data_IF_074040609851
#
_entry.id   IF_074040609851
#
_cell.length_a   1.000
_cell.length_b   1.000
_cell.length_c   1.000
_cell.angle_alpha   90.00
_cell.angle_beta   90.00
_cell.angle_gamma   90.00
#
_symmetry.space_group_name_H-M   'P 1'
#
loop_
_entity.id
_entity.type
_entity.pdbx_description
1 polymer ?
#
# COMPACT_ATOMS: atom_id res chain seq x y z
N UNK A 1 -17.95 5.14 -19.92
CA UNK A 1 -17.46 3.75 -18.88
C UNK A 1 -15.64 3.54 -19.71
N UNK A 2 -15.10 2.95 -19.34
CA UNK A 2 -14.12 2.55 -19.81
C UNK A 2 -13.28 1.34 -19.50
N UNK A 3 -13.57 0.18 -20.16
CA UNK A 3 -12.76 -1.57 -19.62
C UNK A 3 -10.93 -1.05 -19.22
N UNK A 4 -10.78 -1.43 -18.20
CA UNK A 4 -9.83 -1.17 -18.00
C UNK A 4 -9.11 -2.75 -17.63
N UNK A 5 -7.81 -3.46 -17.58
CA UNK A 5 -7.57 -4.67 -17.21
C UNK A 5 -6.90 -4.38 -16.21
N UNK A 6 -6.84 -5.36 -14.69
CA UNK A 6 -6.04 -5.61 -13.55
C UNK A 6 -5.49 -6.83 -13.35
N UNK A 7 -4.44 -7.40 -12.75
CA UNK A 7 -4.30 -8.87 -11.93
C UNK A 7 -4.94 -8.87 -10.66
N UNK A 8 -5.64 -10.07 -10.49
CA UNK A 8 -6.33 -10.40 -9.66
C UNK A 8 -5.41 -10.53 -8.56
N UNK A 9 -5.61 -11.00 -6.80
CA UNK A 9 -4.81 -11.28 -5.71
C UNK A 9 -4.59 -12.56 -5.94
N UNK A 10 -3.05 -13.10 -5.84
CA UNK A 10 -2.67 -14.62 -5.25
C UNK A 10 -3.67 -15.15 -3.94
N UNK A 11 -4.80 -15.46 -3.73
CA UNK A 11 -5.19 -16.34 -2.64
C UNK A 11 -6.11 -17.56 -2.99
N UNK A 12 -5.41 -18.45 -1.89
CA UNK A 12 -5.73 -19.58 -1.87
C UNK A 12 -5.48 -20.72 -3.00
N UNK A 13 -4.30 -20.81 -3.69
CA UNK A 13 -3.42 -21.21 -4.40
C UNK A 13 -3.74 -21.03 -5.75
N UNK A 14 -4.85 -19.97 -6.20
CA UNK A 14 -5.10 -19.88 -7.65
C UNK A 14 -3.92 -18.48 -8.27
N UNK A 15 -3.61 -19.30 -8.90
CA UNK A 15 -2.61 -18.09 -9.60
C UNK A 15 -3.36 -16.71 -10.36
N UNK A 16 -2.84 -15.41 -9.91
CA UNK A 16 -2.87 -14.29 -10.36
C UNK A 16 -3.40 -14.99 -11.68
N UNK A 17 -4.77 -13.78 -12.00
CA UNK A 17 -5.24 -13.73 -13.50
C UNK A 17 -6.04 -12.00 -14.18
N UNK A 18 -5.32 -11.98 -15.27
CA UNK A 18 -6.46 -10.77 -15.51
C UNK A 18 -7.59 -10.75 -15.68
N UNK A 19 -8.34 -9.86 -14.89
CA UNK A 19 -9.72 -9.38 -14.94
C UNK A 19 -9.71 -7.89 -15.72
N UNK A 20 -11.01 -7.74 -16.29
CA UNK A 20 -11.56 -6.52 -17.09
C UNK A 20 -12.18 -5.93 -16.21
N UNK A 21 -12.74 -4.35 -15.91
CA UNK A 21 -13.66 -3.73 -15.17
C UNK A 21 -14.09 -2.65 -15.86
N UNK A 22 -15.03 -2.24 -16.08
CA UNK A 22 -15.47 -1.07 -16.47
C UNK A 22 -15.63 0.19 -15.37
N UNK A 23 -14.37 0.69 -16.04
CA UNK A 23 -14.40 2.06 -14.66
C UNK A 23 -15.14 3.51 -15.51
N UNK A 24 -15.47 4.27 -14.30
CA UNK A 24 -16.03 5.61 -14.57
C UNK A 24 -15.19 6.71 -14.86
N UNK A 25 -13.86 6.25 -15.67
CA UNK A 25 -12.50 7.27 -16.22
C UNK A 25 -13.83 8.51 -17.24
N UNK A 26 -13.20 9.79 -16.94
CA UNK A 26 -13.07 10.84 -18.02
C UNK A 26 -12.35 11.98 -17.59
N UNK A 27 -11.65 12.70 -18.38
CA UNK A 27 -10.92 13.63 -18.08
C UNK A 27 -11.70 14.87 -17.33
N UNK A 28 -12.65 14.85 -17.44
CA UNK A 28 -13.60 15.72 -16.76
C UNK A 28 -13.60 15.61 -15.33
N UNK A 29 -12.90 14.31 -14.71
CA UNK A 29 -12.65 13.94 -12.70
C UNK A 29 -11.88 14.91 -12.59
N UNK A 30 -10.90 15.27 -13.14
CA UNK A 30 -9.71 16.07 -13.21
C UNK A 30 -9.98 18.09 -12.96
N UNK A 31 -11.35 17.88 -13.49
CA UNK A 31 -12.07 19.62 -13.01
C UNK A 31 -12.27 19.69 -11.71
N UNK A 32 -12.47 18.70 -10.68
CA UNK A 32 -13.19 18.68 -9.38
C UNK A 32 -11.96 19.44 -8.79
N UNK A 33 -12.64 19.87 -7.18
CA UNK A 33 -11.48 20.25 -6.10
C UNK A 33 -10.84 19.04 -5.79
N UNK A 34 -9.27 18.70 -5.75
CA UNK A 34 -8.79 17.76 -5.26
C UNK A 34 -8.88 17.79 -3.76
N UNK A 35 -8.96 18.15 -3.13
CA UNK A 35 -9.45 17.97 -1.38
C UNK A 35 -10.74 17.30 -1.61
N UNK A 36 -11.13 17.20 -2.17
CA UNK A 36 -13.01 16.32 -1.81
C UNK A 36 -13.13 15.37 -2.41
N UNK A 37 -12.88 14.29 -1.85
CA UNK A 37 -13.08 13.10 -2.03
C UNK A 37 -14.21 12.40 -2.93
N UNK A 38 -13.57 12.18 -4.23
CA UNK A 38 -14.69 11.89 -5.67
C UNK A 38 -14.50 10.29 -5.98
N UNK A 39 -15.69 9.57 -5.71
CA UNK A 39 -15.78 8.04 -5.45
C UNK A 39 -15.20 7.50 -6.73
N UNK A 40 -15.97 8.13 -7.83
CA UNK A 40 -15.54 7.71 -9.60
C UNK A 40 -14.11 7.79 -9.40
N UNK A 41 -13.19 8.90 -9.20
CA UNK A 41 -12.03 9.15 -9.33
C UNK A 41 -11.07 7.91 -8.21
N UNK A 42 -11.57 7.24 -7.01
CA UNK A 42 -11.27 6.02 -6.41
C UNK A 42 -11.60 4.48 -6.95
N UNK A 43 -12.68 4.72 -7.72
CA UNK A 43 -13.06 3.27 -8.77
C UNK A 43 -11.80 3.36 -9.67
N UNK A 44 -11.48 3.80 -10.14
CA UNK A 44 -10.71 4.21 -11.26
C UNK A 44 -8.97 3.62 -10.64
N UNK A 45 -8.75 4.61 -9.73
CA UNK A 45 -7.61 4.44 -9.25
C UNK A 45 -7.08 2.93 -8.62
N UNK A 46 -8.32 2.62 -7.82
CA UNK A 46 -8.43 0.85 -6.80
C UNK A 46 -7.80 0.23 -8.82
N UNK A 47 -8.51 0.28 -9.52
CA UNK A 47 -8.30 -0.85 -10.80
C UNK A 47 -7.20 -0.52 -11.34
N UNK A 48 -6.47 0.78 -11.21
CA UNK A 48 -5.49 0.97 -11.99
C UNK A 48 -4.24 0.36 -10.85
N UNK A 49 -4.36 0.76 -9.38
CA UNK A 49 -3.87 -0.04 -8.64
C UNK A 49 -3.44 -1.78 -9.07
N UNK A 50 -4.52 -2.40 -9.18
CA UNK A 50 -4.32 -3.68 -9.09
C UNK A 50 -3.96 -3.64 -10.63
N UNK A 51 -3.72 -2.86 -11.56
CA UNK A 51 -2.98 -3.10 -12.96
C UNK A 51 -1.44 -2.94 -12.67
N UNK A 52 -1.21 -2.93 -11.92
CA UNK A 52 0.65 -2.58 -11.62
C UNK A 52 0.92 -3.83 -11.13
N UNK A 53 0.36 -4.89 -10.58
CA UNK A 53 0.42 -6.37 -10.51
C UNK A 53 1.03 -7.32 -11.42
N UNK A 54 2.26 -8.00 -11.34
CA UNK A 54 2.77 -8.90 -12.36
C UNK A 54 2.00 -9.86 -12.85
N UNK A 55 1.65 -9.95 -14.50
CA UNK A 55 0.36 -10.59 -15.07
C UNK A 55 0.79 -11.90 -14.73
N UNK A 56 -0.60 -12.74 -14.56
CA UNK A 56 -0.60 -13.98 -14.53
C UNK A 56 0.35 -14.60 -13.57
N UNK A 57 0.92 -16.35 -14.14
CA UNK A 57 2.27 -16.74 -13.15
C UNK A 57 3.62 -16.63 -13.21
N UNK A 58 3.65 -15.20 -13.65
CA UNK A 58 4.96 -15.05 -13.65
C UNK A 58 5.73 -14.14 -12.11
N UNK A 59 6.41 -14.59 -12.08
CA UNK A 59 7.16 -14.02 -10.71
C UNK A 59 7.97 -12.63 -10.77
N UNK A 60 8.06 -12.11 -11.72
CA UNK A 60 8.57 -10.33 -11.63
C UNK A 60 7.92 -9.77 -13.24
N UNK A 61 7.88 -8.59 -13.05
CA UNK A 61 7.35 -7.85 -14.74
C UNK A 61 6.11 -6.75 -14.32
N UNK A 62 6.17 -6.11 -15.29
CA UNK A 62 4.82 -5.38 -15.63
C UNK A 62 3.59 -6.14 -15.72
N UNK A 63 2.36 -5.90 -14.86
CA UNK A 63 1.21 -5.75 -14.99
C UNK A 63 0.35 -4.82 -16.15
N UNK A 64 -0.71 -5.09 -16.18
CA UNK A 64 -1.53 -3.62 -17.34
C UNK A 64 -1.20 -2.38 -17.49
N UNK A 65 -0.81 -2.08 -16.30
CA UNK A 65 -0.77 -0.01 -15.94
C UNK A 65 -0.12 0.61 -17.29
N UNK A 66 0.42 -0.13 -18.06
CA UNK A 66 1.40 1.01 -19.34
C UNK A 66 0.16 0.80 -20.48
N UNK A 67 -0.97 -0.42 -20.72
CA UNK A 67 -1.22 -0.17 -21.68
C UNK A 67 -3.06 0.36 -21.34
N UNK A 68 -3.71 0.18 -19.83
CA UNK A 68 -4.51 0.96 -19.32
C UNK A 68 -3.96 2.33 -19.56
N UNK A 69 -2.88 2.65 -19.34
CA UNK A 69 -2.80 4.37 -19.63
C UNK A 69 -3.06 4.49 -20.80
N UNK A 70 -2.71 3.69 -21.52
CA UNK A 70 -2.12 4.02 -23.24
C UNK A 70 -4.14 4.34 -23.64
N UNK A 71 -4.42 3.28 -23.60
CA UNK A 71 -5.70 2.97 -23.50
C UNK A 71 -6.64 4.22 -23.29
N UNK A 72 -6.49 4.90 -22.14
CA UNK A 72 -6.57 6.64 -21.55
C UNK A 72 -5.98 7.78 -22.40
N UNK A 73 -5.65 7.25 -23.50
CA UNK A 73 -4.68 8.34 -24.04
C UNK A 73 -3.19 9.13 -23.34
N UNK A 74 -2.67 8.07 -22.63
CA UNK A 74 -1.53 8.73 -22.12
C UNK A 74 -0.08 8.32 -22.84
N UNK A 75 0.96 8.70 -22.84
CA UNK A 75 2.49 8.45 -23.24
C UNK A 75 2.97 7.85 -21.90
N UNK A 76 3.63 6.93 -21.95
CA UNK A 76 4.18 6.11 -20.82
C UNK A 76 5.50 5.97 -20.47
N UNK A 77 5.95 5.90 -18.94
CA UNK A 77 7.21 5.49 -18.98
C UNK A 77 7.22 4.25 -17.51
N UNK A 78 7.83 3.20 -17.78
CA UNK A 78 7.63 2.14 -16.57
C UNK A 78 9.07 2.16 -16.29
N UNK A 79 8.73 1.83 -14.66
CA UNK A 79 10.26 1.81 -13.65
C UNK A 79 10.26 0.45 -12.35
N UNK A 80 11.49 0.07 -12.16
CA UNK A 80 11.30 -1.28 -11.16
C UNK A 80 10.78 -2.00 -11.49
N UNK A 81 10.21 -2.45 -12.69
CA UNK A 81 9.12 -3.58 -12.71
C UNK A 81 10.15 -5.11 -12.67
N UNK A 82 11.02 -5.62 -13.31
CA UNK A 82 11.89 -5.99 -12.97
C UNK A 82 13.08 -6.34 -12.15
N UNK A 83 13.03 -5.32 -11.00
CA UNK A 83 14.39 -5.53 -10.10
C UNK A 83 12.83 -6.22 -8.85
N UNK A 84 13.74 -7.33 -8.64
CA UNK A 84 13.42 -8.32 -7.39
C UNK A 84 14.12 -8.48 -6.00
N UNK A 85 15.40 -8.27 -6.03
CA UNK A 85 16.44 -8.33 -4.87
C UNK A 85 16.91 -6.92 -4.08
N UNK A 86 15.94 -5.84 -4.23
CA UNK A 86 16.58 -4.93 -3.51
C UNK A 86 15.00 -4.32 -2.76
N UNK A 87 14.97 -4.70 -1.23
CA UNK A 87 14.09 -4.12 -0.51
C UNK A 87 13.86 -2.52 -1.01
N UNK A 88 14.10 -1.67 -1.41
CA UNK A 88 14.49 -0.01 -1.43
C UNK A 88 13.90 -0.08 -2.65
N UNK A 89 13.02 -0.83 -3.70
CA UNK A 89 12.63 -1.27 -5.01
C UNK A 89 11.19 -0.61 -4.78
N UNK A 90 10.15 -0.05 -5.51
CA UNK A 90 8.99 0.54 -5.93
C UNK A 90 8.82 0.41 -7.18
N UNK A 91 7.97 0.03 -7.62
CA UNK A 91 7.79 -0.25 -9.08
C UNK A 91 7.01 0.81 -9.52
N UNK A 92 6.76 1.46 -10.46
CA UNK A 92 5.69 2.68 -10.82
C UNK A 92 5.37 2.73 -12.51
N UNK A 93 4.36 3.40 -13.19
CA UNK A 93 4.57 3.53 -13.92
C UNK A 93 3.89 5.69 -14.01
N UNK A 94 4.91 5.99 -15.17
CA UNK A 94 4.44 7.77 -15.26
C UNK A 94 3.40 7.37 -16.41
N UNK A 95 2.07 8.51 -16.58
CA UNK A 95 1.18 8.94 -17.99
C UNK A 95 1.38 10.60 -17.76
N UNK A 96 1.49 10.74 -19.49
CA UNK A 96 1.54 12.04 -19.44
C UNK A 96 0.33 11.94 -20.80
N UNK A 97 -0.55 13.22 -20.36
CA UNK A 97 -0.98 13.73 -21.94
C UNK A 97 -2.15 15.51 -21.37
N UNK A 98 -2.11 15.63 -22.69
CA UNK A 98 -2.66 17.13 -22.42
C UNK A 98 -4.31 16.91 -22.48
N UNK A 99 -5.04 17.59 -21.46
CA UNK A 99 -6.50 17.74 -21.39
C UNK A 99 -6.75 19.07 -20.96
N UNK A 100 -7.34 19.88 -21.89
CA UNK A 100 -7.33 21.42 -22.52
C UNK A 100 -6.25 22.08 -22.96
N UNK A 101 -6.36 22.81 -21.60
CA UNK A 101 -4.85 23.83 -21.39
C UNK A 101 -4.06 23.04 -20.59
N UNK A 102 -4.13 22.03 -20.00
CA UNK A 102 -3.29 21.49 -18.34
C UNK A 102 -3.07 20.19 -18.66
N UNK A 103 -1.52 20.17 -18.14
CA UNK A 103 -0.57 19.14 -18.52
C UNK A 103 -1.19 17.59 -17.60
N UNK A 104 -1.90 16.49 -17.44
CA UNK A 104 -2.03 15.33 -16.32
C UNK A 104 -1.19 14.81 -17.06
N UNK A 105 -0.43 14.20 -15.23
CA UNK A 105 0.34 13.28 -14.83
C UNK A 105 -0.05 12.24 -14.02
N UNK A 106 -0.26 11.41 -14.30
CA UNK A 106 -0.16 10.24 -13.96
C UNK A 106 1.12 9.28 -13.18
N UNK A 107 0.73 8.97 -11.96
CA UNK A 107 1.80 8.13 -11.41
C UNK A 107 1.02 7.35 -10.46
N UNK A 108 0.81 6.05 -11.19
CA UNK A 108 0.68 4.26 -10.49
C UNK A 108 1.51 3.87 -10.17
N UNK A 109 1.47 3.12 -9.11
CA UNK A 109 2.18 2.34 -7.83
C UNK A 109 2.03 1.66 -7.36
N UNK A 110 2.73 0.22 -7.85
CA UNK A 110 2.86 -0.67 -7.42
C UNK A 110 2.55 -1.39 -5.96
N UNK A 111 2.18 -2.09 -5.44
CA UNK A 111 2.39 -2.65 -3.97
C UNK A 111 3.45 -3.48 -4.10
N UNK A 112 3.47 -4.03 -3.28
CA UNK A 112 4.54 -4.92 -2.83
C UNK A 112 4.45 -6.32 -3.69
N UNK A 113 5.02 -7.10 -4.35
CA UNK A 113 4.90 -8.60 -4.83
C UNK A 113 5.48 -9.41 -3.98
N UNK A 114 5.48 -10.60 -4.59
CA UNK A 114 6.46 -11.45 -3.86
C UNK A 114 7.88 -12.00 -3.69
N UNK A 115 8.51 -11.05 -3.33
CA UNK A 115 10.31 -10.43 -3.60
C UNK A 115 10.70 -9.68 -2.67
N UNK A 116 11.82 -9.39 -2.76
CA UNK A 116 12.52 -9.14 -1.71
C UNK A 116 11.77 -7.19 -0.59
N UNK A 117 11.14 -6.63 -1.60
CA UNK A 117 10.10 -5.70 -1.21
C UNK A 117 9.41 -5.78 0.02
N UNK A 118 9.31 -7.18 0.50
CA UNK A 118 8.23 -7.24 1.43
C UNK A 118 9.48 -7.02 2.85
N UNK A 119 10.48 -7.12 2.43
CA UNK A 119 11.60 -7.13 4.06
C UNK A 119 11.71 -5.42 3.92
N UNK A 120 11.40 -4.68 3.26
CA UNK A 120 11.99 -2.94 3.20
C UNK A 120 10.18 -2.45 3.77
N UNK A 121 9.39 -3.14 3.49
CA UNK A 121 8.14 -2.42 4.64
C UNK A 121 8.14 -3.00 5.89
N UNK A 122 9.27 -3.48 6.64
CA UNK A 122 9.48 -3.34 7.78
C UNK A 122 10.95 -2.80 8.27
N UNK A 123 11.22 -1.89 7.78
CA UNK A 123 12.11 -1.34 7.37
C UNK A 123 11.67 0.42 7.70
N UNK A 124 11.62 0.49 9.28
CA UNK A 124 10.79 1.93 9.68
C UNK A 124 12.03 3.15 9.79
N UNK A 125 13.10 2.73 10.45
CA UNK A 125 14.13 3.47 10.74
C UNK A 125 13.92 4.35 11.95
N UNK A 126 14.51 5.32 12.77
CA UNK A 126 15.05 5.02 14.46
C UNK A 126 14.22 6.19 15.03
N UNK A 127 14.48 6.59 16.08
CA UNK A 127 13.75 7.53 16.49
C UNK A 127 13.70 8.49 16.16
N UNK A 128 14.66 9.52 15.87
CA UNK A 128 14.96 10.17 14.80
C UNK A 128 14.52 10.53 13.36
N UNK A 129 13.77 9.79 12.69
CA UNK A 129 13.45 9.28 11.37
C UNK A 129 11.87 10.24 11.54
N UNK A 130 11.44 11.05 10.31
CA UNK A 130 10.63 11.77 10.68
C UNK A 130 9.40 10.91 9.73
N UNK A 131 9.64 10.01 9.69
CA UNK A 131 8.96 8.99 9.63
C UNK A 131 9.48 7.47 8.93
N UNK A 132 8.68 6.16 8.43
CA UNK A 132 8.81 5.26 7.89
C UNK A 132 9.83 5.13 6.85
N UNK A 133 11.50 4.95 7.23
CA UNK A 133 12.43 5.12 6.40
C UNK A 133 12.56 4.82 4.90
N UNK A 134 12.29 3.94 4.85
CA UNK A 134 11.92 2.95 3.24
C UNK A 134 10.84 3.66 2.78
N UNK A 135 9.91 3.91 3.15
CA UNK A 135 8.95 4.64 2.31
C UNK A 135 8.77 5.77 2.35
N UNK A 136 9.11 6.71 3.23
CA UNK A 136 9.76 7.94 2.79
C UNK A 136 11.24 7.99 1.37
N UNK A 137 11.97 7.21 1.84
CA UNK A 137 13.07 7.17 0.74
C UNK A 137 12.46 6.39 -1.32
N UNK A 138 11.21 5.60 -0.49
CA UNK A 138 11.10 5.18 -2.19
C UNK A 138 9.84 6.13 -2.99
N UNK A 139 9.26 7.02 -2.03
CA UNK A 139 8.03 8.15 -2.72
C UNK A 139 9.26 9.48 -3.12
N UNK A 140 10.14 9.47 -2.33
CA UNK A 140 11.45 10.84 -2.59
C UNK A 140 11.98 10.14 -4.39
N UNK A 141 12.11 8.54 -3.95
CA UNK A 141 12.63 8.46 -5.53
C UNK A 141 11.73 8.39 -6.56
N UNK A 142 10.47 8.31 -6.35
CA UNK A 142 9.21 8.34 -6.95
C UNK A 142 9.31 9.99 -8.06
N UNK A 143 9.13 11.06 -6.52
CA UNK A 143 9.41 12.12 -6.87
C UNK A 143 10.15 12.92 -7.75
N UNK A 144 11.75 12.38 -7.94
CA UNK A 144 12.71 12.92 -8.51
C UNK A 144 12.86 12.10 -10.13
N UNK A 145 12.11 11.13 -10.02
CA UNK A 145 12.29 10.45 -11.58
C UNK A 145 10.82 11.12 -12.22
N UNK A 146 9.52 11.45 -11.18
CA UNK A 146 8.84 12.37 -11.82
C UNK A 146 8.51 13.88 -12.04
N UNK A 147 9.93 14.55 -11.48
CA UNK A 147 10.69 16.10 -12.07
C UNK A 147 11.20 15.50 -13.29
N UNK A 148 11.83 14.73 -13.15
CA UNK A 148 12.90 14.22 -14.74
C UNK A 148 11.85 13.99 -15.64
N UNK A 149 11.01 13.20 -15.37
CA UNK A 149 9.40 13.12 -16.52
C UNK A 149 8.83 14.67 -16.89
N UNK A 150 8.46 15.09 -15.97
CA UNK A 150 7.64 16.64 -16.17
C UNK A 150 8.42 17.03 -17.39
N UNK A 151 9.71 17.65 -17.06
CA UNK A 151 10.74 18.08 -17.57
C UNK A 151 10.68 17.95 -18.84
N UNK A 152 10.41 16.75 -19.53
CA UNK A 152 10.65 16.47 -20.61
C UNK A 152 9.41 17.04 -21.51
N UNK A 153 8.72 17.69 -21.32
CA UNK A 153 7.65 17.92 -21.70
C UNK A 153 7.55 19.07 -21.57
N UNK A 154 6.72 20.23 -22.87
CA UNK A 154 6.52 22.05 -22.40
C UNK A 154 5.37 22.40 -21.61
N UNK A 155 5.55 22.45 -20.63
CA UNK A 155 5.04 23.26 -19.66
C UNK A 155 4.56 24.71 -19.54
N UNK A 156 5.00 25.42 -20.12
CA UNK A 156 5.31 27.03 -20.33
C UNK A 156 3.77 27.50 -19.93
N UNK A 157 2.99 28.30 -19.35
CA UNK A 157 1.34 28.92 -19.20
C UNK A 157 0.41 27.81 -18.87
N UNK A 158 0.92 26.36 -18.73
CA UNK A 158 0.13 25.16 -18.04
C UNK A 158 0.02 24.96 -16.79
N UNK A 159 -1.09 24.39 -16.14
CA UNK A 159 -0.75 23.90 -14.82
C UNK A 159 -1.05 22.46 -15.19
N UNK A 160 -0.18 21.67 -13.92
CA UNK A 160 0.02 20.65 -14.07
C UNK A 160 -0.61 20.11 -13.08
N UNK A 161 -1.08 19.02 -13.44
CA UNK A 161 -1.81 17.60 -12.64
C UNK A 161 -1.67 16.88 -12.66
N UNK A 162 -1.67 16.23 -11.08
CA UNK A 162 -0.89 14.97 -10.73
C UNK A 162 -2.28 14.22 -10.48
N UNK A 163 -2.33 13.27 -10.93
CA UNK A 163 -3.50 11.68 -10.38
C UNK A 163 -1.94 10.89 -9.61
N UNK A 164 -2.23 10.64 -8.68
CA UNK A 164 -1.25 9.70 -7.76
C UNK A 164 -1.87 8.81 -7.07
N UNK A 165 -1.21 7.44 -7.53
CA UNK A 165 -2.67 6.13 -6.47
C UNK A 165 -1.24 5.22 -6.77
N UNK A 166 -1.56 4.47 -5.53
CA UNK A 166 -0.91 3.24 -5.14
C UNK A 166 -1.90 2.35 -4.02
N UNK A 167 -1.34 0.73 -3.96
CA UNK A 167 -2.02 0.03 -2.83
C UNK A 167 -0.90 -0.53 -2.21
N UNK A 168 -1.36 -0.48 -0.99
CA UNK A 168 0.00 -1.10 -0.03
C UNK A 168 0.84 -0.31 0.04
N UNK A 169 2.01 -0.92 0.03
CA UNK A 169 3.76 0.10 -0.09
C UNK A 169 3.38 1.28 -1.13
N UNK A 170 2.39 1.05 -2.15
CA UNK A 170 2.60 1.81 -3.17
C UNK A 170 1.69 2.90 -2.70
N UNK A 171 0.32 2.69 -2.15
CA UNK A 171 -0.44 4.07 -1.53
C UNK A 171 0.98 4.59 -0.19
N UNK A 172 1.38 3.37 0.92
CA UNK A 172 2.05 4.82 1.36
C UNK A 172 3.19 5.83 0.89
N UNK A 173 3.70 5.17 -0.42
CA UNK A 173 4.70 6.10 -1.44
C UNK A 173 3.61 6.61 -2.15
N UNK A 174 1.89 7.11 -2.40
CA UNK A 174 1.33 8.02 -2.86
C UNK A 174 1.02 9.32 -1.35
N UNK A 175 1.08 8.89 -0.32
CA UNK A 175 1.47 9.60 0.97
C UNK A 175 2.21 9.93 0.56
N UNK A 176 3.43 9.80 0.91
CA UNK A 176 4.93 10.51 0.52
C UNK A 176 4.64 11.68 -0.18
N UNK A 177 4.88 10.88 -1.95
CA UNK A 177 4.51 12.18 -3.43
C UNK A 177 3.64 12.90 -3.24
N UNK A 178 2.12 12.61 -2.82
CA UNK A 178 1.05 13.50 -2.54
C UNK A 178 1.58 14.93 -1.67
N UNK A 179 2.18 14.48 -0.50
CA UNK A 179 2.97 15.65 0.32
C UNK A 179 3.66 16.61 -0.32
N UNK A 180 4.96 15.58 -0.60
CA UNK A 180 5.98 16.33 -1.79
C UNK A 180 5.82 17.57 -2.92
N UNK A 181 4.23 17.06 -3.88
CA UNK A 181 3.82 18.30 -4.53
C UNK A 181 2.70 19.25 -4.28
N UNK A 182 2.26 18.71 -2.59
CA UNK A 182 1.79 19.96 -1.95
C UNK A 182 2.63 20.85 -1.58
N UNK A 183 3.50 20.28 -1.06
CA UNK A 183 4.88 21.01 -0.10
C UNK A 183 5.18 21.84 -1.30
N UNK A 184 5.39 21.33 -2.68
CA UNK A 184 6.54 22.25 -3.49
C UNK A 184 5.32 23.24 -4.23
N UNK A 185 3.83 23.27 -3.64
CA UNK A 185 3.06 24.29 -4.13
C UNK A 185 2.39 23.72 -5.29
N UNK A 186 1.91 22.46 -5.43
CA UNK A 186 1.24 22.18 -6.63
C UNK A 186 -0.47 22.16 -5.99
N UNK A 187 -1.05 22.78 -7.09
CA UNK A 187 -2.56 22.83 -6.66
C UNK A 187 -3.13 22.23 -6.67
N UNK A 188 -3.28 20.78 -7.74
CA UNK A 188 -3.88 19.87 -8.53
C UNK A 188 -3.49 18.62 -8.13
N UNK A 189 -3.45 18.46 -7.46
CA UNK A 189 -3.02 16.75 -6.54
C UNK A 189 -3.51 15.66 -6.06
N UNK A 190 -4.29 14.78 -7.20
CA UNK A 190 -5.64 14.15 -6.76
C UNK A 190 -4.53 12.50 -6.52
N UNK A 191 -4.52 12.76 -4.97
CA UNK A 191 -3.92 11.53 -4.31
C UNK A 191 -4.37 10.29 -3.39
N UNK A 192 -4.72 9.17 -4.19
CA UNK A 192 -5.72 8.10 -3.62
C UNK A 192 -4.76 6.90 -3.17
N UNK A 193 -4.48 6.86 -1.68
CA UNK A 193 -3.50 5.83 -0.97
C UNK A 193 -4.26 4.12 -1.35
N UNK A 194 -4.64 3.43 -1.65
CA UNK A 194 -5.45 2.06 -0.65
C UNK A 194 -4.24 1.57 0.14
N UNK A 195 -5.15 1.27 1.28
CA UNK A 195 -4.23 0.13 2.28
C UNK A 195 -2.96 1.01 2.91
N UNK A 196 -2.59 2.10 2.87
CA UNK A 196 -1.48 2.99 2.88
C UNK A 196 -0.88 2.18 4.48
N UNK A 197 0.14 2.14 5.00
CA UNK A 197 0.95 2.37 6.18
C UNK A 197 0.88 3.19 6.77
N UNK A 198 0.90 3.30 8.12
CA UNK A 198 1.56 4.79 8.70
C UNK A 198 2.56 5.26 8.28
N UNK A 199 2.45 5.86 7.47
CA UNK A 199 4.07 6.61 7.05
C UNK A 199 4.83 7.40 7.47
N UNK A 200 4.34 8.33 8.69
CA UNK A 200 4.57 9.51 8.81
C UNK A 200 4.87 9.60 11.01
N UNK A 201 5.60 10.17 11.31
CA UNK A 201 5.52 10.45 13.03
C UNK A 201 4.52 11.38 12.87
N UNK A 202 3.95 11.51 13.88
CA UNK A 202 2.87 12.49 14.58
C UNK A 202 4.13 13.95 15.11
N UNK A 203 3.38 14.77 14.72
CA UNK A 203 4.53 16.09 15.23
C UNK A 203 3.71 17.00 15.77
N UNK A 204 3.80 17.69 16.45
CA UNK A 204 3.14 18.66 17.77
C UNK A 204 2.92 19.84 16.97
N UNK A 205 1.31 20.03 17.17
CA UNK A 205 1.30 21.20 16.12
C UNK A 205 0.67 21.36 14.65
N UNK A 206 0.83 19.74 14.21
CA UNK A 206 0.41 19.87 12.41
C UNK A 206 -0.73 18.75 12.52
N UNK A 207 -1.94 18.96 11.98
CA UNK A 207 -3.22 18.59 11.68
C UNK A 207 -2.43 17.90 9.86
N UNK A 208 -2.41 16.87 9.79
CA UNK A 208 -1.77 16.30 8.77
C UNK A 208 -3.46 15.79 7.59
N UNK A 209 -4.18 16.17 8.64
CA UNK A 209 -5.64 15.94 7.47
C UNK A 209 -5.76 17.16 7.03
N UNK A 210 -6.02 18.12 7.84
CA UNK A 210 -5.98 19.48 6.95
C UNK A 210 -5.10 19.65 6.05
N UNK A 211 -3.57 19.37 6.55
CA UNK A 211 -2.60 19.75 5.50
C UNK A 211 -2.28 19.71 4.40
N UNK A 212 -3.03 18.19 4.18
CA UNK A 212 -2.55 17.73 2.89
C UNK A 212 -3.87 16.86 2.93
N UNK A 213 -4.75 17.20 2.55
CA UNK A 213 -6.25 17.20 2.11
C UNK A 213 -6.59 16.67 0.68
N UNK A 214 -5.74 17.12 -0.05
CA UNK A 214 -5.91 16.34 -1.27
C UNK A 214 -5.12 14.99 -1.46
N UNK A 215 -4.79 14.62 -0.06
CA UNK A 215 -4.35 13.25 0.14
C UNK A 215 -5.48 12.37 0.70
N UNK A 216 -6.36 11.15 -0.13
CA UNK A 216 -7.08 10.47 0.17
C UNK A 216 -6.75 8.83 0.46
N UNK A 217 -6.38 8.78 1.72
CA UNK A 217 -6.39 7.72 2.56
C UNK A 217 -7.35 6.54 2.84
N UNK A 218 -7.67 5.78 1.65
CA UNK A 218 -8.63 4.77 1.98
C UNK A 218 -8.08 3.29 3.03
N UNK A 219 -8.65 3.32 4.11
CA UNK A 219 -8.60 2.25 4.77
C UNK A 219 -9.27 1.07 4.88
N UNK A 220 -9.22 -0.11 4.81
CA UNK A 220 -9.97 -0.83 5.65
C UNK A 220 -9.88 -1.30 7.11
N UNK A 221 -11.06 -1.26 8.09
CA UNK A 221 -10.39 -1.23 9.20
C UNK A 221 -10.25 -2.41 9.85
N UNK A 222 -10.16 -3.44 9.11
CA UNK A 222 -9.82 -4.75 9.37
C UNK A 222 -8.43 -5.26 8.87
N UNK A 223 -7.99 -4.54 8.20
CA UNK A 223 -6.50 -4.36 7.19
C UNK A 223 -5.70 -3.82 8.44
N UNK A 224 -4.37 -4.96 8.40
CA UNK A 224 -3.58 -4.69 9.66
C UNK A 224 -2.61 -3.89 8.83
N UNK A 225 -1.91 -3.82 7.54
CA UNK A 225 -1.04 -3.24 7.14
C UNK A 225 -1.23 -1.37 7.44
N UNK A 226 -2.36 -0.87 7.51
CA UNK A 226 -2.96 0.47 7.68
C UNK A 226 -2.81 0.88 9.24
N UNK A 227 -2.16 -0.35 10.05
CA UNK A 227 -2.20 -0.10 11.47
C UNK A 227 -0.22 -0.12 11.84
N UNK A 228 0.33 -0.52 10.96
CA UNK A 228 1.80 -0.54 11.22
C UNK A 228 2.37 0.73 9.92
N UNK A 229 3.73 1.22 10.30
CA UNK A 229 4.22 1.15 12.42
C UNK A 229 3.38 1.49 12.93
N UNK A 230 3.92 1.21 14.15
CA UNK A 230 2.57 1.37 15.02
C UNK A 230 2.11 2.45 15.81
N UNK A 231 0.86 2.99 16.01
CA UNK A 231 0.37 4.08 16.60
C UNK A 231 1.11 4.99 17.59
N UNK A 232 1.36 3.74 18.59
CA UNK A 232 2.33 3.61 19.73
C UNK A 232 3.03 4.30 20.00
N UNK A 233 4.15 3.91 18.45
CA UNK A 233 5.54 4.28 18.10
C UNK A 233 5.31 5.94 17.73
N UNK A 234 4.05 6.48 17.48
CA UNK A 234 4.12 7.59 17.34
C UNK A 234 3.73 7.84 15.36
N UNK A 235 3.94 6.82 14.64
CA UNK A 235 3.29 6.91 13.82
C UNK A 235 2.06 7.10 13.19
N UNK A 236 1.57 7.67 11.85
CA UNK A 236 0.11 8.32 11.37
C UNK A 236 0.44 8.35 9.58
N UNK A 237 -0.95 8.09 9.63
CA UNK A 237 -1.21 8.35 7.82
C UNK A 237 -0.97 10.31 7.84
N UNK A 238 -1.05 10.39 6.74
CA UNK A 238 -1.17 11.94 6.21
C UNK A 238 -2.53 12.01 5.04
N UNK A 239 -3.04 13.52 5.13
CA UNK A 239 -4.31 13.55 4.51
C UNK A 239 -5.71 12.64 5.02
N UNK A 240 -7.01 13.02 4.30
CA UNK A 240 -7.80 12.87 4.64
C UNK A 240 -8.16 10.70 4.67
N UNK A 241 -8.06 10.83 6.18
CA UNK A 241 -8.42 9.08 6.48
C UNK A 241 -9.73 8.55 6.06
N UNK A 242 -10.43 7.99 4.64
CA UNK A 242 -11.30 7.50 4.72
C UNK A 242 -11.67 5.93 4.89
N UNK A 243 -12.34 5.77 6.20
CA UNK A 243 -12.44 4.22 6.87
C UNK A 243 -13.65 3.82 5.92
N UNK A 244 -13.13 2.72 5.67
CA UNK A 244 -14.41 1.57 4.78
C UNK A 244 -15.32 0.90 5.84
N UNK A 245 -16.67 1.15 5.32
CA UNK A 245 -17.08 0.49 6.64
C UNK A 245 -17.55 -0.90 5.90
N UNK A 246 -17.32 -1.03 7.20
CA UNK A 246 -17.04 -3.05 7.90
C UNK A 246 -18.81 -3.84 7.19
N UNK A 247 -20.10 -2.73 6.99
CA UNK A 247 -21.33 -3.25 7.21
C UNK A 247 -21.66 -3.49 5.57
N UNK A 248 -20.33 -3.02 4.71
CA UNK A 248 -20.91 -3.17 3.23
C UNK A 248 -19.47 -4.54 3.05
N UNK A 249 -19.76 -5.59 4.15
CA UNK A 249 -18.44 -6.66 3.85
C UNK A 249 -19.09 -7.56 3.18
N UNK A 250 -20.35 -8.09 3.44
CA UNK A 250 -21.65 -9.09 2.74
C UNK A 250 -21.80 -8.94 1.44
N UNK A 251 -21.87 -7.39 0.65
CA UNK A 251 -22.07 -7.14 -0.66
C UNK A 251 -20.28 -7.00 -1.35
N UNK A 252 -19.12 -6.69 -0.88
CA UNK A 252 -17.92 -7.33 -1.16
C UNK A 252 -17.22 -8.75 -1.12
N UNK A 253 -18.03 -9.32 -0.25
CA UNK A 253 -17.81 -10.32 -0.12
C UNK A 253 -17.88 -11.12 -1.57
N UNK A 254 -19.44 -10.52 -2.16
CA UNK A 254 -20.09 -11.29 -3.46
C UNK A 254 -19.22 -10.89 -4.62
N UNK A 255 -18.82 -9.33 -4.63
CA UNK A 255 -17.96 -8.56 -5.83
C UNK A 255 -16.76 -9.04 -5.41
N UNK A 256 -16.01 -9.57 -4.48
CA UNK A 256 -14.91 -9.96 -4.67
C UNK A 256 -14.89 -11.64 -5.30
N UNK A 257 -15.79 -12.27 -4.88
CA UNK A 257 -15.92 -13.96 -5.68
C UNK A 257 -15.94 -13.61 -6.77
N UNK A 258 -17.00 -12.70 -7.52
CA UNK A 258 -17.26 -12.42 -8.66
C UNK A 258 -15.62 -11.98 -9.42
N UNK A 259 -15.02 -11.46 -9.15
CA UNK A 259 -13.63 -11.20 -9.77
C UNK A 259 -12.81 -11.89 -9.50
N UNK A 260 -12.52 -12.26 -8.42
CA UNK A 260 -11.48 -13.42 -7.85
C UNK A 260 -11.72 -14.85 -8.19
N UNK A 261 -13.44 -14.94 -8.53
CA UNK A 261 -13.47 -16.55 -8.82
C UNK A 261 -13.61 -17.52 -7.70
N UNK A 262 -13.11 -17.07 -6.35
CA UNK A 262 -12.88 -17.70 -5.07
C UNK A 262 -13.88 -16.90 -3.81
N UNK A 263 -14.32 -17.43 -2.73
CA UNK A 263 -14.95 -17.09 -1.94
C UNK A 263 -13.72 -16.06 -1.40
N UNK A 264 -14.50 -15.40 -0.68
CA UNK A 264 -13.84 -14.00 -0.12
C UNK A 264 -14.27 -15.14 0.87
N UNK A 265 -13.26 -14.78 2.16
CA UNK A 265 -12.55 -15.73 3.46
C UNK A 265 -12.95 -14.80 4.76
N UNK A 266 -13.21 -13.14 4.34
CA UNK A 266 -13.14 -12.85 5.64
C UNK A 266 -14.38 -12.90 5.97
N UNK A 267 -14.32 -12.57 7.98
CA UNK A 267 -15.40 -12.60 9.08
C UNK A 267 -15.31 -11.27 9.58
N UNK A 268 -15.56 -10.55 9.53
CA UNK A 268 -15.85 -9.12 10.02
C UNK A 268 -15.54 -9.08 11.68
N UNK A 269 -15.62 -10.42 12.66
CA UNK A 269 -15.49 -10.60 13.82
C UNK A 269 -14.13 -11.18 13.88
N UNK A 270 -13.86 -12.21 13.37
CA UNK A 270 -12.96 -12.92 13.59
C UNK A 270 -11.80 -11.77 13.13
N UNK A 271 -11.54 -11.42 12.23
CA UNK A 271 -10.63 -10.27 11.19
C UNK A 271 -10.39 -9.59 12.27
N UNK A 272 -11.28 -8.71 12.80
CA UNK A 272 -10.90 -7.96 14.09
C UNK A 272 -10.77 -8.45 15.36
N UNK A 273 -11.33 -9.55 15.87
CA UNK A 273 -10.33 -10.49 16.90
C UNK A 273 -8.68 -10.91 16.65
N UNK A 274 -8.46 -10.82 15.44
CA UNK A 274 -7.41 -11.22 15.15
C UNK A 274 -6.66 -10.19 14.68
N UNK A 275 -6.85 -9.28 14.18
CA UNK A 275 -6.35 -7.97 14.42
C UNK A 275 -5.42 -7.32 15.67
N UNK A 276 -6.34 -7.25 16.39
CA UNK A 276 -6.25 -6.53 17.65
C UNK A 276 -5.08 -7.81 18.63
N UNK A 277 -5.28 -8.77 18.24
CA UNK A 277 -4.37 -9.94 18.62
C UNK A 277 -2.81 -9.74 18.22
N UNK A 278 -3.26 -9.18 16.86
CA UNK A 278 -1.98 -8.95 16.21
C UNK A 278 -0.90 -8.08 16.74
N UNK A 279 -1.81 -6.61 16.80
CA UNK A 279 -1.28 -5.29 17.40
C UNK A 279 -1.06 -5.60 19.03
N UNK A 280 -1.85 -6.49 19.66
CA UNK A 280 -1.20 -6.68 21.26
C UNK A 280 0.23 -7.30 21.06
N UNK A 281 0.14 -7.87 20.42
CA UNK A 281 1.56 -9.03 20.32
C UNK A 281 2.92 -7.93 19.74
N UNK A 282 2.55 -7.03 18.69
CA UNK A 282 3.61 -6.53 18.10
C UNK A 282 3.70 -5.38 19.17
N UNK A 283 2.98 -5.06 19.88
CA UNK A 283 2.96 -3.71 21.48
C UNK A 283 3.73 -4.66 22.52
N UNK A 284 3.85 -6.12 22.40
CA UNK A 284 4.25 -6.76 23.53
C UNK A 284 5.90 -6.93 23.12
N UNK A 285 6.36 -7.12 21.84
CA UNK A 285 7.38 -6.99 21.30
C UNK A 285 8.44 -5.94 21.38
N UNK A 286 7.95 -4.69 21.14
CA UNK A 286 8.65 -3.41 21.15
C UNK A 286 8.04 -2.37 21.71
N UNK A 287 8.71 -1.95 22.86
CA UNK A 287 7.70 -0.70 23.07
C UNK A 287 7.96 0.60 22.86
N UNK A 288 9.15 0.38 22.24
CA UNK A 288 9.33 1.73 20.86
C UNK A 288 9.62 1.12 19.58
N UNK A 289 9.76 2.41 18.69
CA UNK A 289 10.87 1.56 17.34
C UNK A 289 12.23 1.73 17.70
N UNK A 290 12.94 2.01 18.59
CA UNK A 290 14.08 2.19 19.00
C UNK A 290 14.21 1.15 19.36
N UNK A 291 13.49 0.40 20.41
CA UNK A 291 13.59 -0.89 21.34
C UNK A 291 13.17 -1.77 20.37
N UNK A 292 12.35 -1.89 19.02
CA UNK A 292 12.45 -2.64 17.78
C UNK A 292 13.75 -2.92 17.12
N UNK A 293 14.59 -1.87 17.14
CA UNK A 293 15.57 -2.05 16.31
C UNK A 293 16.56 -2.62 17.28
N UNK A 294 16.76 -2.07 18.67
CA UNK A 294 18.25 -2.20 19.43
C UNK A 294 18.07 -3.20 20.64
N UNK A 295 16.87 -3.25 21.31
CA UNK A 295 16.46 -4.17 22.26
C UNK A 295 17.00 -5.57 22.11
N UNK A 296 18.20 -6.13 22.44
CA UNK A 296 18.95 -7.21 22.11
C UNK A 296 18.27 -8.30 23.35
N UNK A 297 18.07 -9.50 22.98
CA UNK A 297 17.99 -10.52 23.92
C UNK A 297 18.63 -11.76 23.39
N UNK A 298 19.20 -12.52 24.39
CA UNK A 298 19.71 -13.77 24.69
C UNK A 298 19.28 -14.82 23.64
N UNK A 299 19.70 -15.06 23.20
CA UNK A 299 18.70 -16.54 22.41
C UNK A 299 19.25 -17.45 22.39
N UNK A 300 18.13 -18.50 21.85
CA UNK A 300 18.12 -20.00 22.39
C UNK A 300 20.20 -20.27 21.25
N UNK A 301 20.33 -20.34 20.49
CA UNK A 301 21.42 -20.43 19.47
C UNK A 301 22.99 -19.96 20.17
N UNK A 302 22.46 -19.24 21.11
CA UNK A 302 24.16 -18.56 22.25
C UNK A 302 23.97 -16.96 21.49
N UNK A 303 23.46 -16.98 20.41
CA UNK A 303 23.61 -15.11 19.96
C UNK A 303 22.86 -14.29 20.47
N UNK A 304 22.53 -12.96 20.25
CA UNK A 304 21.49 -12.38 20.60
C UNK A 304 20.68 -12.15 19.55
N UNK A 305 19.14 -12.25 19.73
CA UNK A 305 18.04 -11.34 18.86
C UNK A 305 17.57 -10.13 19.14
N UNK A 306 17.23 -9.30 18.15
CA UNK A 306 16.22 -7.87 18.40
C UNK A 306 14.76 -8.19 17.23
N UNK A 307 13.58 -7.61 17.70
CA UNK A 307 12.81 -7.79 17.39
C UNK A 307 13.28 -7.72 16.10
N UNK A 308 13.24 -6.62 14.89
CA UNK A 308 13.86 -5.98 14.12
C UNK A 308 14.22 -7.78 13.11
N UNK A 309 15.12 -7.94 13.76
CA UNK A 309 16.01 -9.22 13.10
C UNK A 309 15.29 -10.57 13.04
N UNK A 310 14.49 -10.55 14.06
CA UNK A 310 13.62 -11.59 13.69
C UNK A 310 12.25 -11.39 12.75
N UNK A 311 11.90 -10.47 12.51
CA UNK A 311 10.64 -10.25 11.67
C UNK A 311 11.12 -9.80 10.62
N UNK A 312 12.83 -9.87 10.24
CA UNK A 312 13.50 -9.88 8.97
C UNK A 312 13.54 -11.15 8.58
N UNK A 313 13.47 -12.12 9.33
CA UNK A 313 14.00 -13.66 9.11
C UNK A 313 12.78 -13.89 9.02
N UNK A 314 11.74 -13.66 9.20
CA UNK A 314 10.04 -14.03 9.09
C UNK A 314 9.59 -13.32 7.38
N UNK A 315 10.42 -12.25 6.87
CA UNK A 315 10.06 -11.91 5.83
C UNK A 315 10.79 -12.74 4.33
N UNK A 316 11.43 -13.62 5.06
CA UNK A 316 12.09 -14.56 4.23
C UNK A 316 11.46 -15.34 3.80
N UNK A 317 10.03 -15.66 4.20
CA UNK A 317 9.08 -17.06 3.70
C UNK A 317 8.36 -16.50 2.43
N UNK A 318 7.89 -15.38 2.84
CA UNK A 318 7.32 -14.61 1.34
C UNK A 318 7.81 -14.22 0.08
N UNK A 319 9.36 -14.50 0.11
CA UNK A 319 10.26 -14.21 -0.75
C UNK A 319 10.24 -15.44 -1.34
N UNK A 320 10.13 -16.60 -0.96
CA UNK A 320 10.13 -17.96 -1.30
C UNK A 320 11.86 -18.52 -0.52
N UNK A 321 12.34 -17.55 0.24
CA UNK A 321 13.50 -17.90 1.13
C UNK A 321 13.09 -18.79 2.37
N UNK A 322 13.87 -19.74 2.41
CA UNK A 322 13.94 -20.48 3.92
C UNK A 322 14.49 -19.37 5.01
N UNK A 323 12.94 -19.59 6.10
CA UNK A 323 13.49 -19.12 7.48
C UNK A 323 14.82 -19.68 8.19
N UNK A 324 15.47 -19.04 8.83
CA UNK A 324 16.81 -18.88 9.30
C UNK A 324 16.29 -19.89 10.84
N UNK A 325 16.95 -20.75 10.66
CA UNK A 325 16.77 -22.16 11.81
C UNK A 325 16.45 -21.42 13.50
N UNK A 326 17.27 -20.03 13.69
CA UNK A 326 17.37 -19.50 14.72
C UNK A 326 15.74 -19.63 14.93
N UNK A 327 15.14 -19.06 13.87
CA UNK A 327 13.55 -18.29 13.40
C UNK A 327 12.51 -19.14 13.43
N UNK A 328 12.77 -20.35 12.47
CA UNK A 328 12.11 -21.22 12.54
C UNK A 328 11.81 -22.41 13.42
N UNK A 329 12.65 -22.43 14.26
CA UNK A 329 12.74 -23.51 15.52
C UNK A 329 12.21 -23.18 16.91
N UNK A 330 10.64 -23.21 16.43
CA UNK A 330 10.02 -22.33 17.77
C UNK A 330 9.86 -23.17 19.06
N UNK A 331 10.42 -24.47 19.49
CA UNK A 331 10.14 -25.32 20.44
C UNK A 331 11.23 -24.85 20.92
N UNK A 332 12.70 -24.36 19.97
CA UNK A 332 13.43 -24.32 21.10
C UNK A 332 13.39 -22.60 22.09
N UNK A 333 12.66 -21.93 21.55
CA UNK A 333 12.09 -20.54 22.04
C UNK A 333 10.89 -20.37 22.59
N UNK A 334 9.91 -21.35 22.31
CA UNK A 334 8.56 -20.77 22.93
C UNK A 334 8.38 -20.64 24.38
N UNK A 335 9.11 -21.21 25.44
CA UNK A 335 8.91 -20.80 26.59
C UNK A 335 9.91 -20.17 27.44
N UNK A 336 10.99 -19.36 26.51
CA UNK A 336 11.58 -18.40 27.31
C UNK A 336 10.98 -17.30 26.40
N UNK A 337 10.29 -17.51 25.10
CA UNK A 337 10.25 -16.05 24.03
C UNK A 337 9.02 -16.40 23.69
N UNK A 338 7.95 -16.29 24.81
CA UNK A 338 6.37 -16.82 24.33
C UNK A 338 5.81 -15.71 23.57
N UNK A 339 6.33 -14.00 23.65
CA UNK A 339 5.38 -12.62 22.74
C UNK A 339 6.41 -13.13 21.22
N UNK A 340 7.98 -13.99 21.08
CA UNK A 340 7.81 -14.53 19.47
C UNK A 340 7.32 -15.24 19.33
N UNK A 341 6.80 -16.26 19.73
CA UNK A 341 6.24 -17.91 19.58
C UNK A 341 5.08 -17.81 19.55
N UNK A 342 4.15 -16.98 19.79
CA UNK A 342 2.70 -16.45 19.61
C UNK A 342 2.80 -15.57 18.44
N UNK A 343 3.50 -14.68 17.88
CA UNK A 343 3.59 -14.29 17.13
C UNK A 343 4.41 -14.86 15.84
N UNK A 344 4.79 -15.56 15.63
CA UNK A 344 5.02 -17.13 14.80
C UNK A 344 3.80 -17.21 14.33
N UNK A 345 3.40 -17.99 15.29
CA UNK A 345 1.79 -18.92 15.41
C UNK A 345 0.95 -17.95 14.54
N UNK A 346 1.39 -16.43 15.03
CA UNK A 346 -0.53 -15.57 14.59
C UNK A 346 -0.16 -14.97 12.77
N UNK A 347 1.60 -15.33 12.97
CA UNK A 347 1.52 -15.19 11.05
C UNK A 347 1.72 -16.34 10.51
N UNK A 348 1.76 -17.59 10.91
CA UNK A 348 1.49 -18.62 10.19
C UNK A 348 0.15 -18.92 10.15
N UNK A 349 -0.45 -18.39 10.96
CA UNK A 349 -2.50 -18.89 10.94
C UNK A 349 -3.46 -18.07 9.69
N UNK A 350 -2.25 -17.25 8.95
CA UNK A 350 -2.39 -16.46 8.58
C UNK A 350 -3.43 -14.41 8.54
N UNK A 351 -2.30 -14.45 9.98
CA UNK A 351 -2.02 -13.02 10.23
C UNK A 351 -1.57 -12.56 10.14
N UNK A 352 -0.41 -12.77 9.06
CA UNK A 352 0.34 -12.17 7.76
C UNK A 352 -0.18 -12.00 6.62
N UNK A 353 -1.17 -12.90 6.29
CA UNK A 353 -1.50 -13.28 4.90
C UNK A 353 -3.16 -12.58 4.53
N UNK A 354 -3.08 -11.61 5.20
CA UNK A 354 -4.28 -10.54 5.06
C UNK A 354 -5.61 -10.67 5.53
N UNK A 355 -6.12 -9.95 6.54
CA UNK A 355 -7.07 -9.64 6.43
C UNK A 355 -7.62 -9.14 5.56
N UNK A 356 -8.28 -9.10 4.75
CA UNK A 356 -8.95 -8.21 3.55
C UNK A 356 -7.33 -7.30 3.10
N UNK A 357 -6.26 -7.46 2.99
CA UNK A 357 -5.16 -6.45 2.34
C UNK A 357 -4.99 -7.26 0.83
N UNK A 358 -5.70 -7.01 0.00
CA UNK A 358 -5.68 -7.31 -1.15
C UNK A 358 -6.04 -6.02 -2.38
N UNK A 359 -5.37 -6.03 -3.16
CA UNK A 359 -6.31 -4.68 -3.85
C UNK A 359 -7.32 -5.16 -4.48
N UNK A 360 -7.71 -6.49 -4.70
CA UNK A 360 -8.76 -7.29 -5.07
C UNK A 360 -10.26 -6.74 -4.03
N UNK A 361 -9.78 -6.68 -2.89
CA UNK A 361 -10.64 -6.65 -1.87
C UNK A 361 -11.11 -4.69 -1.99
N UNK A 362 -9.80 -3.67 -1.88
CA UNK A 362 -10.33 -2.71 -2.14
C UNK A 362 -11.11 -2.69 -3.44
N UNK A 363 -10.70 -3.03 -4.68
CA UNK A 363 -11.16 -3.06 -5.55
C UNK A 363 -12.75 -3.03 -5.75
N UNK A 364 -13.01 -4.15 -4.39
CA UNK A 364 -14.41 -4.57 -4.55
C UNK A 364 -15.45 -3.68 -3.75
N UNK A 365 -14.61 -3.24 -2.52
CA UNK A 365 -15.73 -1.72 -1.78
C UNK A 365 -15.94 -0.88 -3.04
N UNK A 366 -14.65 -0.57 -3.48
CA UNK A 366 -14.91 0.74 -4.85
C UNK A 366 -16.28 0.37 -5.52
N UNK A 367 -16.32 -1.05 -6.12
CA UNK A 367 -17.32 -1.36 -6.93
C UNK A 367 -18.81 -0.94 -6.07
N UNK A 368 -18.73 -1.58 -4.99
CA UNK A 368 -20.71 -1.70 -3.96
C UNK A 368 -20.30 -0.43 -3.32
N UNK A 369 -19.70 -0.07 -3.13
CA UNK A 369 -20.13 1.57 -2.32
C UNK A 369 -20.54 2.72 -3.24
N UNK A 370 -22.00 3.33 -2.72
CA UNK A 370 -22.38 4.41 -3.22
C UNK A 370 -21.41 5.63 -3.60
N UNK A 371 -22.23 6.72 -4.24
CA UNK A 371 -20.76 7.71 -4.50
C UNK A 371 -20.59 8.36 -2.96
N UNK A 372 -21.97 8.55 -2.53
CA UNK A 372 -21.67 9.23 -1.09
C UNK A 372 -21.30 8.77 0.09
N UNK A 373 -20.42 7.30 0.35
CA UNK A 373 -19.98 6.23 1.42
C UNK A 373 -19.39 7.06 2.27
N UNK A 374 -18.88 8.56 1.96
CA UNK A 374 -17.75 9.37 2.65
C UNK A 374 -18.57 9.95 3.49
N UNK A 375 -19.80 10.47 3.31
CA UNK A 375 -21.09 11.29 4.02
C UNK A 375 -21.71 10.81 4.96
N UNK A 376 -21.67 9.24 4.91
CA UNK A 376 -22.79 8.02 5.94
C UNK A 376 -22.33 7.88 7.04
#
# INVERSE_FOLDING_TARGET
MTVLTFTTSNLQGRLPEAREMDVPYSDALFNNNPAEYQHDLARVSAVMDGSTYTRDSQVAGPGYTTENLRALGFKTESHGYHVLDDPNNVAFTLGYKRVGANNLFAVIIRGTPQNAEWSGDFMIGDEDAPGMDNMIYIGQKIAAQLHDYVMQFDNVGQENIFWVTGHSRGGSATEVLGKLLIDAGEEHVFAYAFAPTTTYKTVANVDYAVKYDAVHAIINPLDVAPTFPLVQWGFTHIGQQHMLPVSALSEVAKEYERINGVPFKGDAQQDADMLERGLQLYYALASSVHDFYHATTPWWDGQTMTPYQWVQDMMMAPQGLEIPERTANVMAYAKTHPVYAKLFEHMANGGMASYEHTITTYISFMAVLPDDWVKS
#
